data_IF_581911079113
#
_entry.id   IF_581911079113
#
_cell.length_a   1.000
_cell.length_b   1.000
_cell.length_c   1.000
_cell.angle_alpha   90.00
_cell.angle_beta   90.00
_cell.angle_gamma   90.00
#
_symmetry.space_group_name_H-M   'P 1'
#
loop_
_entity.id
_entity.type
_entity.pdbx_description
1 polymer ?
#
# COMPACT_ATOMS: atom_id res chain seq x y z
N UNK A 1 -4.99 3.76 20.97
CA UNK A 1 -4.91 3.25 19.72
C UNK A 1 -4.10 2.02 19.71
N UNK A 2 -2.53 1.73 20.13
CA UNK A 2 -1.87 1.38 20.22
C UNK A 2 -2.02 -0.28 20.95
N UNK A 3 -2.90 -0.01 22.20
CA UNK A 3 -2.77 -1.34 22.83
C UNK A 3 -4.08 -2.35 22.26
N UNK A 4 -5.15 -2.10 21.51
CA UNK A 4 -5.84 -2.39 20.54
C UNK A 4 -5.36 -3.86 19.86
N UNK A 5 -5.93 -4.96 19.95
CA UNK A 5 -5.71 -6.51 19.09
C UNK A 5 -5.92 -6.35 17.71
N UNK A 6 -6.73 -4.96 17.21
CA UNK A 6 -6.81 -4.57 16.15
C UNK A 6 -7.94 -3.28 16.09
N UNK A 7 -7.92 -2.78 14.84
CA UNK A 7 -8.24 -1.18 14.70
C UNK A 7 -9.33 -1.43 13.23
N UNK A 8 -10.64 -0.92 13.63
CA UNK A 8 -11.67 -0.62 12.93
C UNK A 8 -11.27 0.80 12.46
N UNK A 9 -12.38 0.89 11.08
CA UNK A 9 -12.24 2.43 10.33
C UNK A 9 -12.77 3.50 11.28
N UNK A 10 -13.88 3.03 12.17
CA UNK A 10 -14.47 3.98 13.20
C UNK A 10 -13.35 4.72 14.20
N UNK A 11 -12.47 3.85 14.56
CA UNK A 11 -11.60 4.20 15.80
C UNK A 11 -10.57 5.22 15.25
N UNK A 12 -10.26 5.72 14.15
CA UNK A 12 -10.01 6.91 13.30
C UNK A 12 -10.71 7.79 13.17
N UNK A 13 -11.55 7.97 14.00
CA UNK A 13 -12.25 9.33 13.92
C UNK A 13 -11.82 10.26 15.53
N UNK A 14 -11.14 11.62 14.60
CA UNK A 14 -11.13 12.96 15.51
C UNK A 14 -9.51 12.00 15.80
N UNK A 15 -8.87 11.34 15.22
CA UNK A 15 -7.45 10.88 14.89
C UNK A 15 -6.46 11.79 13.95
N UNK A 16 -5.62 12.39 14.39
CA UNK A 16 -4.23 12.94 13.57
C UNK A 16 -4.00 11.66 12.40
N UNK A 17 -4.20 11.70 11.46
CA UNK A 17 -3.94 10.74 10.07
C UNK A 17 -2.75 11.46 9.39
N UNK A 18 -1.20 10.27 9.47
CA UNK A 18 -0.31 10.50 8.32
C UNK A 18 -0.52 9.63 7.44
N UNK A 19 -0.32 10.22 5.93
CA UNK A 19 -0.91 9.90 4.49
C UNK A 19 0.66 9.61 4.00
N UNK A 20 0.99 8.80 2.93
CA UNK A 20 1.15 9.18 1.99
C UNK A 20 1.02 10.22 1.01
N UNK A 21 1.66 11.00 0.87
CA UNK A 21 0.77 11.95 -0.45
C UNK A 21 0.29 11.30 -1.94
N UNK A 22 -0.61 11.63 -2.50
CA UNK A 22 -1.20 10.66 -3.38
C UNK A 22 -0.57 10.54 -4.80
N UNK A 23 0.45 11.81 -5.00
CA UNK A 23 1.26 11.98 -6.04
C UNK A 23 2.40 10.94 -5.99
N UNK A 24 2.90 10.24 -5.11
CA UNK A 24 3.78 9.37 -4.97
C UNK A 24 2.77 7.89 -4.57
N UNK A 25 1.85 7.48 -4.28
CA UNK A 25 1.62 6.50 -3.79
C UNK A 25 -0.58 6.09 -4.00
N UNK A 26 -0.75 6.77 -5.23
CA UNK A 26 -2.37 6.76 -6.07
C UNK A 26 -2.75 5.90 -5.85
N UNK A 27 -2.45 4.41 -5.78
CA UNK A 27 -3.26 3.04 -5.32
C UNK A 27 -3.26 3.22 -3.92
N UNK A 28 -2.25 3.35 -3.09
CA UNK A 28 -2.28 3.28 -1.98
C UNK A 28 -3.51 3.82 -1.35
N UNK A 29 -3.06 5.14 -1.46
CA UNK A 29 -3.90 6.95 -1.54
C UNK A 29 -5.57 6.29 -1.46
N UNK A 30 -5.69 6.11 -2.40
CA UNK A 30 -7.05 6.09 -3.30
C UNK A 30 -7.90 4.49 -2.13
N UNK A 31 -6.87 3.78 -1.85
CA UNK A 31 -7.66 2.26 -1.32
C UNK A 31 -7.86 2.57 0.54
N UNK A 32 -6.94 3.36 0.90
CA UNK A 32 -7.17 3.84 2.41
C UNK A 32 -8.29 4.95 2.22
N UNK A 33 -8.55 5.71 1.26
CA UNK A 33 -9.46 6.78 1.50
C UNK A 33 -10.64 6.16 1.07
N UNK A 34 -10.71 5.11 -0.08
CA UNK A 34 -12.05 4.48 0.21
C UNK A 34 -12.58 3.46 1.23
N UNK A 35 -11.22 2.95 2.25
CA UNK A 35 -11.93 2.28 3.01
C UNK A 35 -12.17 3.13 4.66
N UNK A 36 -11.74 4.22 4.39
CA UNK A 36 -12.28 5.45 5.36
C UNK A 36 -13.89 5.87 4.99
N UNK A 37 -13.93 5.65 3.65
CA UNK A 37 -15.17 6.31 2.82
C UNK A 37 -16.89 5.01 3.43
N UNK A 38 -16.31 4.12 2.81
CA UNK A 38 -16.89 3.10 3.00
C UNK A 38 -17.55 2.87 4.48
N UNK A 39 -16.78 3.38 4.96
CA UNK A 39 -16.94 3.18 7.00
C UNK A 39 -17.98 4.67 7.44
N UNK A 40 -17.99 5.64 6.58
CA UNK A 40 -18.85 6.93 6.65
C UNK A 40 -17.32 7.55 8.21
N UNK A 41 -16.48 7.55 7.45
CA UNK A 41 -15.30 7.96 8.63
C UNK A 41 -14.63 8.80 7.87
N UNK A 42 -14.74 10.28 8.29
CA UNK A 42 -13.90 11.05 7.66
C UNK A 42 -12.83 11.73 8.52
N UNK A 43 -11.24 11.09 7.99
CA UNK A 43 -10.38 11.75 8.45
C UNK A 43 -9.48 12.67 8.51
N UNK A 44 -9.25 13.69 9.45
CA UNK A 44 -8.60 14.53 8.68
C UNK A 44 -6.83 14.06 8.62
N UNK A 45 -6.46 14.41 7.68
CA UNK A 45 -4.94 14.30 7.18
C UNK A 45 -4.11 14.84 7.89
N UNK A 46 -3.28 14.72 8.52
CA UNK A 46 -2.95 16.14 9.52
C UNK A 46 -1.63 16.45 8.99
N UNK A 47 -0.56 14.96 8.08
CA UNK A 47 0.45 15.35 7.72
C UNK A 47 0.53 14.57 5.98
N UNK A 48 1.25 14.62 5.25
CA UNK A 48 1.64 14.33 3.98
C UNK A 48 2.66 13.89 3.44
N UNK A 49 3.29 12.83 3.61
CA UNK A 49 4.52 12.68 3.12
C UNK A 49 4.88 11.90 2.12
N UNK A 50 6.12 12.12 1.75
CA UNK A 50 6.63 11.28 0.09
C UNK A 50 6.85 9.82 0.51
N UNK A 51 6.82 9.11 1.26
CA UNK A 51 7.38 7.74 1.70
C UNK A 51 6.96 7.27 2.46
N UNK A 52 6.99 5.92 2.90
CA UNK A 52 6.36 5.03 3.55
C UNK A 52 7.11 5.20 5.06
N UNK A 53 8.41 5.23 4.65
CA UNK A 53 9.72 5.25 5.48
C UNK A 53 9.14 6.52 6.38
N UNK A 54 9.58 7.19 5.62
CA UNK A 54 9.03 8.74 6.21
C UNK A 54 7.75 8.89 7.28
N UNK A 55 6.60 8.05 6.90
CA UNK A 55 5.39 7.91 7.84
C UNK A 55 5.54 7.59 8.94
N UNK A 56 6.43 6.13 8.72
CA UNK A 56 7.16 5.61 10.54
C UNK A 56 7.28 6.03 11.22
N UNK A 57 8.40 7.08 10.37
CA UNK A 57 9.05 8.39 11.41
C UNK A 57 8.05 8.98 12.14
N UNK A 58 7.19 9.96 11.07
CA UNK A 58 6.38 10.47 12.49
C UNK A 58 5.77 9.91 13.14
N UNK A 59 4.82 8.31 12.60
CA UNK A 59 4.37 7.77 13.59
C UNK A 59 5.19 7.98 14.85
N UNK A 60 6.44 7.63 14.76
CA UNK A 60 7.59 7.01 15.68
C UNK A 60 7.78 8.42 16.23
N UNK A 61 7.97 9.78 16.04
CA UNK A 61 7.74 11.27 16.62
C UNK A 61 5.97 11.35 17.37
N UNK A 62 5.22 10.79 17.33
CA UNK A 62 4.03 10.96 18.11
C UNK A 62 3.02 11.84 17.31
N UNK A 63 3.70 12.01 15.99
CA UNK A 63 2.75 12.92 15.19
C UNK A 63 1.09 12.21 14.94
N UNK A 64 1.50 11.25 14.90
CA UNK A 64 0.20 11.09 14.72
C UNK A 64 -0.08 9.15 14.54
N UNK A 65 -0.74 8.51 14.00
CA UNK A 65 -0.96 7.45 13.16
C UNK A 65 -1.51 7.34 11.50
N UNK A 66 -0.79 6.11 11.38
CA UNK A 66 -1.13 6.56 9.68
C UNK A 66 -1.49 4.87 9.54
N UNK A 67 -1.63 4.01 8.41
CA UNK A 67 -1.84 3.32 7.28
C UNK A 67 -1.07 2.69 6.94
N UNK A 68 -0.41 1.22 6.69
CA UNK A 68 1.12 0.89 5.88
C UNK A 68 0.18 -0.39 5.50
N UNK A 69 0.84 -0.70 4.35
CA UNK A 69 0.59 -2.33 3.72
C UNK A 69 1.62 -3.46 4.47
N UNK A 70 1.09 -4.22 4.66
CA UNK A 70 1.67 -5.18 5.53
C UNK A 70 3.06 -5.93 5.18
N UNK A 71 3.98 -5.80 4.26
CA UNK A 71 5.38 -5.63 4.02
C UNK A 71 5.79 -4.73 4.94
N UNK A 72 5.51 -3.99 5.20
CA UNK A 72 6.60 -2.98 5.82
C UNK A 72 6.54 -3.24 7.27
N UNK A 73 6.13 -3.85 8.06
CA UNK A 73 6.54 -4.61 9.04
C UNK A 73 7.81 -5.47 9.15
N UNK A 74 8.18 -5.38 8.39
CA UNK A 74 10.03 -5.59 8.14
C UNK A 74 10.64 -4.27 8.84
N UNK A 75 9.89 -3.43 8.83
CA UNK A 75 10.71 -2.25 9.36
C UNK A 75 10.42 -2.24 10.63
N UNK A 76 11.25 -2.82 11.50
CA UNK A 76 11.19 -2.89 13.32
C UNK A 76 11.30 -1.59 13.89
N UNK A 77 10.94 -0.91 14.45
CA UNK A 77 11.39 -0.09 15.38
C UNK A 77 10.62 -0.32 16.79
N UNK A 78 11.32 0.09 18.23
CA UNK A 78 10.56 -0.50 19.26
C UNK A 78 9.47 0.72 19.87
N UNK A 79 9.89 2.06 19.36
CA UNK A 79 8.54 3.11 19.59
C UNK A 79 7.19 2.84 18.57
N UNK A 80 7.30 2.02 17.39
CA UNK A 80 5.99 1.57 16.24
C UNK A 80 4.80 0.38 16.58
N UNK A 81 4.22 0.36 17.16
CA UNK A 81 3.40 -1.09 17.18
C UNK A 81 2.20 -1.15 15.58
N UNK A 82 2.94 -2.08 14.88
CA UNK A 82 1.29 -2.36 13.94
C UNK A 82 0.79 -2.99 14.23
N UNK A 83 -0.73 -2.33 14.37
CA UNK A 83 -1.71 -2.85 14.38
C UNK A 83 -2.51 -3.87 13.55
N UNK A 84 -3.31 -4.97 13.07
CA UNK A 84 -4.04 -5.09 12.09
C UNK A 84 -5.25 -4.40 11.92
N UNK A 85 -5.80 -4.03 10.74
CA UNK A 85 -7.33 -3.99 11.10
C UNK A 85 -8.10 -5.38 11.04
N UNK A 86 -9.32 -5.05 11.84
CA UNK A 86 -10.66 -5.64 12.50
C UNK A 86 -11.13 -6.13 11.55
N UNK A 87 -11.86 -4.80 10.97
CA UNK A 87 -12.54 -4.99 9.17
C UNK A 87 -12.13 -5.57 8.37
N UNK A 88 -12.66 -5.09 6.96
CA UNK A 88 -12.29 -5.48 5.91
C UNK A 88 -11.27 -4.43 5.34
N UNK A 89 -9.88 -5.13 5.63
CA UNK A 89 -8.81 -4.82 5.55
C UNK A 89 -8.75 -4.41 3.79
N UNK A 90 -8.47 -3.35 3.59
CA UNK A 90 -7.80 -3.16 1.78
C UNK A 90 -6.76 -3.47 1.80
N UNK A 91 -7.16 -4.41 0.55
CA UNK A 91 -5.94 -5.18 -0.05
C UNK A 91 -5.71 -4.40 -1.28
N UNK A 92 -4.10 -4.43 -1.48
CA UNK A 92 -3.21 -4.18 -2.63
C UNK A 92 -2.82 -5.41 -3.26
N UNK A 93 -3.11 -5.67 -4.82
CA UNK A 93 -3.05 -6.53 -5.46
C UNK A 93 -1.35 -5.63 -6.49
N UNK A 94 -0.57 -6.90 -6.82
CA UNK A 94 0.79 -6.81 -7.57
C UNK A 94 0.40 -6.90 -8.89
N UNK A 95 0.69 -6.15 -9.79
CA UNK A 95 0.63 -6.54 -11.34
C UNK A 95 2.07 -6.55 -11.86
N UNK A 96 2.42 -7.64 -12.85
CA UNK A 96 4.01 -7.62 -13.77
C UNK A 96 3.54 -7.07 -15.00
N UNK A 97 4.31 -6.05 -15.30
CA UNK A 97 4.14 -5.70 -16.36
C UNK A 97 5.95 -5.64 -17.10
N UNK A 98 5.74 -5.75 -18.32
CA UNK A 98 7.11 -5.71 -19.13
C UNK A 98 6.73 -5.21 -20.60
N UNK A 99 7.98 -4.80 -21.08
CA UNK A 99 8.27 -3.89 -22.22
C UNK A 99 7.42 -4.72 -23.76
N UNK A 100 6.78 -4.64 -24.60
CA UNK A 100 6.56 -5.56 -25.56
C UNK A 100 8.15 -6.33 -26.00
N UNK A 101 9.19 -5.92 -26.55
CA UNK A 101 10.17 -6.14 -26.77
C UNK A 101 10.90 -7.33 -26.00
N UNK A 102 11.18 -7.63 -24.76
CA UNK A 102 11.48 -8.19 -24.07
C UNK A 102 11.59 -9.36 -24.07
N UNK A 103 12.96 -10.26 -24.62
CA UNK A 103 12.83 -11.37 -24.86
C UNK A 103 12.37 -12.15 -24.21
N UNK A 104 11.67 -13.30 -25.03
CA UNK A 104 10.78 -14.39 -24.27
C UNK A 104 11.66 -15.43 -23.45
N UNK A 105 12.70 -15.50 -23.33
CA UNK A 105 13.19 -16.47 -22.39
C UNK A 105 13.65 -15.63 -20.93
N UNK A 106 13.78 -14.34 -20.80
CA UNK A 106 14.06 -13.68 -20.18
C UNK A 106 12.51 -13.08 -19.16
N UNK A 107 11.46 -12.95 -20.28
CA UNK A 107 10.11 -12.92 -19.95
C UNK A 107 9.62 -14.23 -19.03
N UNK A 108 9.46 -15.32 -19.45
CA UNK A 108 9.41 -16.52 -19.11
C UNK A 108 9.81 -16.94 -17.67
N UNK A 109 11.04 -16.54 -18.09
CA UNK A 109 12.35 -17.12 -16.73
C UNK A 109 11.81 -15.83 -15.59
N UNK A 110 11.32 -15.14 -15.18
CA UNK A 110 11.35 -14.05 -14.61
C UNK A 110 10.02 -13.87 -14.28
N UNK A 111 8.67 -14.12 -15.08
CA UNK A 111 7.52 -14.50 -14.17
C UNK A 111 7.55 -15.84 -13.47
N UNK A 112 8.19 -17.09 -14.29
CA UNK A 112 8.29 -18.11 -13.60
C UNK A 112 8.85 -17.81 -11.80
N UNK A 113 9.98 -17.27 -12.10
CA UNK A 113 10.19 -16.82 -10.95
C UNK A 113 9.29 -16.31 -9.92
N UNK A 114 8.93 -15.33 -9.85
CA UNK A 114 7.91 -14.20 -9.63
C UNK A 114 6.52 -15.44 -9.12
N UNK A 115 6.08 -16.27 -9.73
CA UNK A 115 5.16 -17.26 -9.82
C UNK A 115 5.80 -18.26 -8.33
N UNK A 116 6.90 -18.81 -8.49
CA UNK A 116 7.44 -19.58 -7.57
C UNK A 116 7.43 -18.99 -6.02
N UNK A 117 7.62 -17.42 -6.08
CA UNK A 117 7.95 -16.75 -5.07
C UNK A 117 6.45 -16.51 -4.18
N UNK A 118 5.41 -16.20 -5.27
CA UNK A 118 4.29 -16.10 -4.73
C UNK A 118 3.72 -17.23 -4.71
N UNK A 119 3.52 -18.75 -4.69
CA UNK A 119 3.16 -19.24 -4.10
C UNK A 119 3.88 -19.82 -3.01
N UNK A 120 4.89 -19.56 -2.61
CA UNK A 120 5.76 -19.69 -1.27
C UNK A 120 5.12 -18.70 -0.40
N UNK A 121 4.98 -17.64 -0.52
CA UNK A 121 3.78 -16.44 -0.11
C UNK A 121 2.50 -16.59 -0.04
N UNK A 122 1.84 -17.79 0.04
CA UNK A 122 0.34 -18.44 -0.18
C UNK A 122 -0.24 -16.98 -0.81
N UNK A 123 0.23 -16.60 -1.94
CA UNK A 123 -0.30 -15.20 -2.33
C UNK A 123 -1.99 -15.60 -3.25
N UNK A 124 -2.70 -14.91 -3.16
CA UNK A 124 -3.88 -15.17 -3.97
C UNK A 124 -4.22 -14.63 -4.98
N UNK A 125 -3.70 -14.92 -6.21
CA UNK A 125 -4.18 -14.87 -7.91
C UNK A 125 -5.92 -13.97 -8.03
N UNK A 126 -5.72 -12.93 -7.96
CA UNK A 126 -6.93 -12.62 -8.26
C UNK A 126 -6.77 -12.02 -9.46
N UNK A 127 -7.78 -12.39 -10.69
CA UNK A 127 -7.77 -11.93 -12.31
C UNK A 127 -8.53 -11.07 -11.83
N UNK A 128 -8.43 -9.74 -11.07
CA UNK A 128 -8.91 -8.45 -11.33
C UNK A 128 -9.13 -8.04 -12.87
N UNK A 129 -10.10 -7.26 -13.33
CA UNK A 129 -10.28 -6.86 -14.22
C UNK A 129 -9.14 -6.12 -15.13
N UNK A 130 -8.77 -6.87 -15.90
CA UNK A 130 -7.28 -5.67 -16.59
C UNK A 130 -7.33 -4.72 -17.28
N UNK A 131 -8.48 -3.94 -16.83
CA UNK A 131 -8.61 -2.76 -17.86
C UNK A 131 -8.46 -1.49 -17.15
N UNK A 132 -8.70 -1.52 -15.83
CA UNK A 132 -7.53 -0.37 -14.77
C UNK A 132 -6.47 0.17 -14.85
N UNK A 133 -5.57 -1.15 -15.78
CA UNK A 133 -4.14 -0.79 -15.49
C UNK A 133 -3.46 -1.17 -17.27
N UNK A 134 -4.47 -1.49 -18.32
CA UNK A 134 -4.13 -1.61 -19.49
C UNK A 134 -3.34 -0.04 -20.32
N UNK A 135 -3.27 1.25 -19.58
CA UNK A 135 -3.04 2.10 -19.68
C UNK A 135 -2.46 3.18 -19.38
N UNK A 136 -1.26 2.91 -18.21
CA UNK A 136 -0.34 3.78 -18.44
C UNK A 136 0.35 4.31 -19.64
N UNK A 137 0.26 5.85 -19.45
CA UNK A 137 0.55 6.70 -20.23
C UNK A 137 2.26 6.32 -20.77
N UNK A 138 2.49 5.58 -21.55
CA UNK A 138 4.17 5.13 -22.24
C UNK A 138 5.26 6.41 -22.42
N UNK A 139 4.33 7.58 -22.04
CA UNK A 139 5.50 8.74 -21.88
C UNK A 139 6.93 8.37 -21.77
N UNK A 140 7.52 8.96 -23.01
CA UNK A 140 9.32 8.36 -22.71
C UNK A 140 9.60 8.80 -21.32
N UNK A 141 10.39 8.33 -20.24
CA UNK A 141 11.03 8.80 -19.20
C UNK A 141 12.19 9.55 -20.01
N UNK A 142 11.92 10.81 -20.07
CA UNK A 142 12.88 11.83 -21.00
C UNK A 142 14.30 11.84 -19.99
N UNK A 143 15.23 10.55 -19.83
CA UNK A 143 16.81 11.18 -19.21
C UNK A 143 16.96 12.52 -19.12
N UNK A 144 17.55 13.28 -18.05
CA UNK A 144 18.50 14.36 -17.77
C UNK A 144 19.60 13.96 -18.56
#
# INVERSE_FOLDING_TARGET
LARAKGLRAADFRGQPVVAVRREVGPAVFDRITSYFSRAGVAVPISQSVNSSISLIGLVAAGAGVGLVVESLRCIRRDDVRYVPLADEAPTLGYSLCHRPDLPDVLRVSFVRAVLEVAAAAGARSDAGPLSAYRTWPTTPCSRP
#
